data_IF_579477254337
#
_entry.id   IF_579477254337
#
_cell.length_a   1.000
_cell.length_b   1.000
_cell.length_c   1.000
_cell.angle_alpha   90.00
_cell.angle_beta   90.00
_cell.angle_gamma   90.00
#
_symmetry.space_group_name_H-M   'P 1'
#
loop_
_entity.id
_entity.type
_entity.pdbx_description
1 polymer ?
#
# COMPACT_ATOMS: atom_id res chain seq x y z
N UNK A 1 20.72 45.82 -49.47
CA UNK A 1 21.90 44.12 -49.77
C UNK A 1 21.47 43.36 -48.59
N UNK A 2 20.82 42.22 -48.79
CA UNK A 2 20.31 41.17 -48.21
C UNK A 2 21.03 40.80 -46.74
N UNK A 3 20.38 41.28 -45.48
CA UNK A 3 21.03 41.12 -44.20
C UNK A 3 21.72 39.75 -43.39
N UNK A 4 22.33 38.80 -44.39
CA UNK A 4 23.02 37.56 -44.36
C UNK A 4 24.42 37.61 -44.46
N UNK A 5 24.85 38.84 -44.62
CA UNK A 5 26.85 38.74 -44.60
C UNK A 5 27.76 40.16 -43.69
N UNK A 6 26.83 40.29 -42.77
CA UNK A 6 27.78 40.84 -41.76
C UNK A 6 28.04 40.24 -40.41
N UNK A 7 29.53 39.33 -39.96
CA UNK A 7 29.81 39.30 -38.66
C UNK A 7 30.10 37.36 -38.56
N UNK A 8 30.77 36.68 -39.41
CA UNK A 8 31.88 35.92 -39.20
C UNK A 8 33.05 36.97 -39.24
N UNK A 9 33.04 37.01 -38.14
CA UNK A 9 34.84 37.55 -37.77
C UNK A 9 34.84 38.15 -36.35
N UNK A 10 34.87 37.47 -35.71
CA UNK A 10 34.93 37.53 -34.30
C UNK A 10 35.27 36.05 -33.17
N UNK A 11 35.74 35.08 -34.26
CA UNK A 11 36.26 33.75 -33.40
C UNK A 11 37.30 33.30 -34.17
N UNK A 12 39.02 33.66 -34.03
CA UNK A 12 39.93 33.14 -34.41
C UNK A 12 41.35 33.95 -33.89
N UNK A 13 41.20 34.16 -32.56
CA UNK A 13 42.58 34.84 -32.16
C UNK A 13 42.92 35.23 -30.23
N UNK A 14 42.50 33.13 -29.89
CA UNK A 14 43.59 33.35 -28.87
C UNK A 14 43.29 31.42 -28.34
N UNK A 15 44.31 31.00 -29.17
CA UNK A 15 44.66 29.92 -28.47
C UNK A 15 45.90 29.63 -28.94
N UNK A 16 46.64 29.05 -28.26
CA UNK A 16 48.11 28.72 -27.83
C UNK A 16 49.22 29.95 -27.82
N UNK A 17 49.40 29.83 -26.58
CA UNK A 17 50.93 29.21 -25.81
C UNK A 17 50.98 28.83 -24.34
N UNK A 18 51.37 27.56 -24.29
CA UNK A 18 52.61 27.13 -24.57
C UNK A 18 53.43 26.84 -22.99
N UNK A 19 53.19 25.44 -22.29
CA UNK A 19 54.63 24.75 -21.70
C UNK A 19 54.43 25.16 -20.33
N UNK A 20 54.69 24.13 -19.22
CA UNK A 20 55.02 24.29 -18.04
C UNK A 20 56.57 24.39 -17.96
N UNK A 21 57.04 25.09 -16.29
CA UNK A 21 56.71 24.04 -15.60
C UNK A 21 56.57 24.61 -14.62
N UNK A 22 56.15 24.00 -13.28
CA UNK A 22 57.34 23.51 -11.70
C UNK A 22 55.73 23.07 -10.72
N UNK A 23 56.00 22.02 -10.39
CA UNK A 23 56.10 21.59 -9.03
C UNK A 23 55.86 22.59 -7.94
N UNK A 24 55.15 22.71 -7.39
CA UNK A 24 55.14 23.58 -6.26
C UNK A 24 54.38 22.62 -4.99
N UNK A 25 54.39 21.67 -4.58
CA UNK A 25 54.15 21.22 -2.85
C UNK A 25 53.40 22.47 -2.58
N UNK A 26 52.28 22.87 -1.93
CA UNK A 26 52.03 23.05 -0.57
C UNK A 26 50.76 22.24 -0.53
N UNK A 27 51.05 20.68 0.24
CA UNK A 27 51.02 21.37 2.45
C UNK A 27 49.43 21.08 2.36
N UNK A 28 48.91 19.63 2.13
CA UNK A 28 48.00 19.41 2.93
C UNK A 28 47.12 20.62 3.88
N UNK A 29 45.83 21.21 3.91
CA UNK A 29 45.26 21.71 4.77
C UNK A 29 43.87 20.78 4.60
N UNK A 30 43.64 21.22 6.18
CA UNK A 30 42.59 19.90 6.47
C UNK A 30 41.26 19.79 6.66
N UNK A 31 40.77 20.10 5.50
CA UNK A 31 39.18 20.87 4.49
C UNK A 31 37.96 19.45 4.63
N UNK A 32 38.44 17.97 4.92
CA UNK A 32 37.31 17.21 4.26
C UNK A 32 36.47 16.62 5.07
N UNK A 33 37.30 16.39 6.32
CA UNK A 33 36.73 15.58 7.38
C UNK A 33 35.74 16.27 8.12
N UNK A 34 35.74 17.81 8.35
CA UNK A 34 34.81 18.88 9.21
C UNK A 34 33.88 18.77 8.74
N UNK A 35 33.57 19.09 7.32
CA UNK A 35 32.48 19.37 6.17
C UNK A 35 31.63 18.27 6.63
N UNK A 36 32.03 16.81 5.93
CA UNK A 36 31.62 15.77 6.12
C UNK A 36 30.36 15.27 7.32
N UNK A 37 30.95 15.56 8.71
CA UNK A 37 30.41 15.45 9.81
C UNK A 37 29.17 16.14 10.16
N UNK A 38 29.55 17.51 9.97
CA UNK A 38 28.17 18.28 9.63
C UNK A 38 27.45 17.92 8.72
N UNK A 39 27.35 17.83 7.30
CA UNK A 39 26.64 17.08 6.62
C UNK A 39 25.67 15.92 7.49
N UNK A 40 26.34 14.93 7.66
CA UNK A 40 25.73 13.56 7.60
C UNK A 40 24.45 14.16 9.23
N UNK A 41 25.22 15.07 10.12
CA UNK A 41 24.71 15.70 11.42
C UNK A 41 23.47 16.19 10.72
N UNK A 42 23.37 17.16 9.99
CA UNK A 42 22.45 18.23 9.22
C UNK A 42 20.94 17.32 8.60
N UNK A 43 21.72 16.06 7.90
CA UNK A 43 21.38 14.70 7.41
C UNK A 43 19.97 14.27 8.40
N UNK A 44 20.53 14.12 9.53
CA UNK A 44 20.65 12.71 10.53
C UNK A 44 19.69 13.69 11.39
N UNK A 45 19.79 15.21 11.97
CA UNK A 45 18.75 16.13 12.13
C UNK A 45 17.43 16.06 11.59
N UNK A 46 17.10 16.35 10.19
CA UNK A 46 16.26 16.20 9.44
C UNK A 46 15.74 14.85 9.21
N UNK A 47 16.46 13.79 9.21
CA UNK A 47 15.72 12.60 9.21
C UNK A 47 14.83 12.34 10.50
N UNK A 48 15.56 13.12 11.79
CA UNK A 48 14.79 12.47 13.19
C UNK A 48 13.72 12.79 13.32
N UNK A 49 12.88 14.03 12.52
CA UNK A 49 11.43 14.42 12.37
C UNK A 49 10.82 12.61 12.15
N UNK A 50 10.98 12.10 11.58
CA UNK A 50 10.23 11.07 10.42
C UNK A 50 9.83 9.88 11.06
N UNK A 51 9.54 9.44 12.45
CA UNK A 51 9.30 8.43 13.26
C UNK A 51 10.07 7.03 13.12
N UNK A 52 9.30 6.47 13.19
CA UNK A 52 10.09 5.19 12.73
C UNK A 52 10.84 4.89 11.14
N UNK A 53 10.73 5.13 10.30
CA UNK A 53 10.82 5.20 9.05
C UNK A 53 11.90 6.42 8.69
N UNK A 54 12.09 7.00 10.12
CA UNK A 54 13.56 7.67 9.83
C UNK A 54 14.73 6.93 9.80
N UNK A 55 14.78 5.86 11.26
CA UNK A 55 15.90 4.68 10.85
C UNK A 55 16.25 3.90 10.09
N UNK A 56 15.52 3.79 9.32
CA UNK A 56 15.74 2.48 7.73
C UNK A 56 16.54 3.86 7.22
N UNK A 57 15.86 4.45 6.84
CA UNK A 57 15.91 5.76 6.06
C UNK A 57 17.50 6.37 6.31
N UNK A 58 17.99 6.47 7.32
CA UNK A 58 19.08 7.62 8.10
C UNK A 58 20.00 5.90 7.76
N UNK A 59 19.73 5.14 8.06
CA UNK A 59 20.61 3.46 8.29
C UNK A 59 21.05 3.67 6.58
N UNK A 60 20.31 3.78 5.83
CA UNK A 60 20.19 4.05 4.29
C UNK A 60 21.36 5.20 3.56
N UNK A 61 20.94 5.81 4.14
CA UNK A 61 21.61 7.63 4.01
C UNK A 61 22.80 7.28 4.44
N UNK A 62 23.07 7.13 5.94
CA UNK A 62 24.80 6.83 6.12
C UNK A 62 25.08 5.77 5.71
N UNK A 63 24.74 4.43 5.53
CA UNK A 63 25.29 4.21 4.57
C UNK A 63 26.23 4.35 3.70
N UNK A 64 25.55 4.85 2.51
CA UNK A 64 25.41 5.44 1.43
C UNK A 64 26.63 6.57 1.30
N UNK A 65 26.81 7.17 2.29
CA UNK A 65 27.09 8.49 2.06
C UNK A 65 28.70 7.77 2.96
N UNK A 66 28.62 7.04 3.75
CA UNK A 66 30.17 6.12 4.12
C UNK A 66 30.43 5.55 3.25
N UNK A 67 29.62 4.80 2.28
CA UNK A 67 30.66 4.26 1.04
C UNK A 67 31.03 5.27 0.32
N UNK A 68 30.92 6.46 0.33
CA UNK A 68 31.24 7.38 -0.95
C UNK A 68 32.51 8.24 -0.11
N UNK A 69 32.89 8.04 1.31
CA UNK A 69 33.84 8.76 1.76
C UNK A 69 34.86 8.51 1.06
N UNK A 70 35.81 7.45 0.79
CA UNK A 70 36.90 7.64 -0.40
C UNK A 70 37.26 8.41 -1.46
N UNK A 71 35.34 8.84 -2.25
CA UNK A 71 35.31 9.79 -3.58
C UNK A 71 35.01 10.83 -3.08
N UNK A 72 35.05 11.34 -1.98
CA UNK A 72 34.51 13.05 -1.61
C UNK A 72 35.64 14.02 -2.28
N UNK A 73 37.03 13.71 -1.89
CA UNK A 73 37.57 14.70 -2.38
C UNK A 73 37.95 14.92 -3.87
N UNK A 74 36.68 13.86 -5.49
CA UNK A 74 37.02 14.40 -6.22
C UNK A 74 34.80 14.66 -6.79
N UNK A 75 34.40 14.95 -5.53
CA UNK A 75 32.57 15.02 -5.77
C UNK A 75 32.30 16.49 -5.17
N UNK A 76 31.81 17.34 -6.07
CA UNK A 76 31.38 18.38 -5.73
C UNK A 76 30.62 18.42 -4.59
N UNK A 77 31.12 18.81 -3.35
CA UNK A 77 30.38 18.64 -2.01
C UNK A 77 28.80 19.05 -1.90
N UNK A 78 28.92 20.29 -2.86
CA UNK A 78 27.27 21.39 -2.65
C UNK A 78 26.36 20.88 -3.80
N UNK A 79 26.72 20.18 -5.01
CA UNK A 79 26.04 19.09 -5.59
C UNK A 79 25.33 18.26 -5.06
N UNK A 80 26.40 17.39 -4.29
CA UNK A 80 25.73 16.19 -3.36
C UNK A 80 24.66 16.78 -2.32
N UNK A 81 24.83 17.84 -1.76
CA UNK A 81 24.25 18.08 -1.16
C UNK A 81 23.17 18.24 -1.31
N UNK A 82 22.74 19.22 -2.86
CA UNK A 82 21.23 19.88 -3.11
C UNK A 82 21.00 18.39 -3.65
N UNK A 83 21.49 17.70 -4.22
CA UNK A 83 20.66 16.53 -4.71
C UNK A 83 20.18 15.18 -3.29
N UNK A 84 20.64 15.49 -2.57
CA UNK A 84 20.72 14.68 -1.30
C UNK A 84 19.72 15.25 -0.47
N UNK A 85 19.07 16.76 -0.45
CA UNK A 85 17.67 17.30 -0.30
C UNK A 85 16.88 17.35 -0.92
N UNK A 86 17.24 17.30 -2.12
CA UNK A 86 16.25 16.84 -2.86
C UNK A 86 15.17 15.37 -3.17
N UNK A 87 16.35 14.31 -2.30
CA UNK A 87 15.70 13.34 -2.20
C UNK A 87 15.35 13.12 -0.78
N UNK A 88 15.20 14.42 0.10
CA UNK A 88 14.95 14.12 1.44
C UNK A 88 13.19 14.79 1.56
N UNK A 89 13.56 16.18 0.56
CA UNK A 89 11.86 16.24 0.42
C UNK A 89 11.42 15.49 -0.67
N UNK A 90 11.67 14.74 -1.44
CA UNK A 90 10.91 13.60 -2.26
C UNK A 90 10.43 13.10 -1.31
N UNK A 91 11.27 12.27 -0.45
CA UNK A 91 10.87 11.31 0.64
C UNK A 91 9.69 11.83 1.78
N UNK A 92 9.86 12.84 1.88
CA UNK A 92 8.94 13.72 2.91
C UNK A 92 7.58 14.28 2.07
N UNK A 93 7.57 14.49 0.77
CA UNK A 93 6.15 14.53 -0.27
C UNK A 93 5.67 12.94 0.02
N UNK A 94 6.59 12.33 -0.50
CA UNK A 94 6.11 10.31 -0.32
C UNK A 94 5.52 10.06 1.06
N UNK A 95 6.02 10.61 1.94
CA UNK A 95 5.36 10.04 3.42
C UNK A 95 4.16 11.12 3.82
N UNK A 96 3.82 11.82 3.40
CA UNK A 96 2.83 13.12 3.60
C UNK A 96 1.80 12.42 2.67
N UNK A 97 1.68 12.40 1.14
CA UNK A 97 1.15 11.86 0.50
C UNK A 97 0.87 10.60 0.97
N UNK A 98 1.38 9.36 1.35
CA UNK A 98 0.86 8.34 2.07
C UNK A 98 0.07 8.56 3.07
N UNK A 99 0.33 9.54 4.02
CA UNK A 99 -0.34 9.56 4.89
C UNK A 99 -1.93 10.09 5.08
N UNK A 100 -1.86 10.92 3.96
CA UNK A 100 -3.35 11.59 3.56
C UNK A 100 -3.97 10.42 2.46
N UNK A 101 -3.20 9.32 1.99
CA UNK A 101 -4.17 8.40 1.41
C UNK A 101 -4.66 7.33 2.67
N UNK A 102 -3.71 7.35 3.77
CA UNK A 102 -4.58 6.55 4.56
C UNK A 102 -5.94 7.16 5.37
N UNK A 103 -5.95 8.53 5.45
CA UNK A 103 -6.91 8.92 5.87
C UNK A 103 -7.96 8.89 4.89
N UNK A 104 -7.87 9.23 3.51
CA UNK A 104 -9.02 9.39 2.38
C UNK A 104 -8.85 8.15 2.25
N UNK A 105 -8.85 7.14 2.35
CA UNK A 105 -9.11 6.11 1.91
C UNK A 105 -10.28 4.74 2.99
N UNK A 106 -9.86 5.13 3.91
CA UNK A 106 -10.56 5.04 5.30
C UNK A 106 -12.17 5.71 5.07
N UNK A 107 -11.80 6.91 5.13
CA UNK A 107 -12.67 8.20 4.43
C UNK A 107 -13.83 7.58 3.91
N UNK A 108 -13.33 6.99 2.60
CA UNK A 108 -14.20 7.27 1.39
C UNK A 108 -14.39 5.71 1.48
N UNK A 109 -14.30 4.75 2.23
CA UNK A 109 -14.68 3.76 3.16
C UNK A 109 -14.10 2.24 1.62
N UNK A 110 -13.07 2.68 0.93
CA UNK A 110 -12.17 1.57 0.29
C UNK A 110 -11.46 0.78 1.66
N UNK A 111 -11.32 -0.38 1.07
CA UNK A 111 -10.54 -1.49 2.10
C UNK A 111 -8.89 -0.22 1.55
N UNK A 112 -8.39 -0.43 2.74
CA UNK A 112 -6.94 0.03 2.51
C UNK A 112 -6.28 -1.51 1.59
N UNK A 113 -5.29 -1.60 0.70
CA UNK A 113 -4.93 -2.42 0.11
C UNK A 113 -3.43 -2.15 0.22
N UNK A 114 -2.39 -3.57 0.59
CA UNK A 114 -1.17 -3.72 0.93
C UNK A 114 -0.80 -3.72 -0.17
N UNK A 115 -1.54 -3.92 -2.04
CA UNK A 115 -0.94 -4.04 -2.86
C UNK A 115 -1.04 -3.09 -3.53
N UNK A 116 -1.54 -1.87 -3.36
CA UNK A 116 -1.83 -0.79 -4.54
C UNK A 116 -0.44 -0.09 -4.60
N UNK A 117 -0.44 0.33 -5.60
CA UNK A 117 1.32 0.88 -6.35
C UNK A 117 1.07 2.23 -5.12
N UNK A 118 2.66 2.66 -5.23
CA UNK A 118 2.53 3.75 -4.10
C UNK A 118 2.35 4.96 -4.72
N UNK A 119 2.47 5.19 -6.77
CA UNK A 119 2.03 5.73 -7.47
C UNK A 119 0.52 6.32 -7.11
N UNK A 120 -0.24 5.53 -7.06
CA UNK A 120 -1.83 5.67 -6.82
C UNK A 120 -1.69 6.32 -5.43
N UNK A 121 -1.06 5.39 -4.30
CA UNK A 121 -1.26 5.94 -3.13
C UNK A 121 -1.18 7.64 -3.01
N UNK A 122 0.15 7.86 -3.87
CA UNK A 122 0.48 9.30 -3.90
C UNK A 122 -0.44 10.14 -4.44
N UNK A 123 -0.94 9.90 -5.73
CA UNK A 123 -2.30 10.50 -6.28
C UNK A 123 -3.73 10.76 -5.73
N UNK A 124 -3.82 9.76 -4.82
CA UNK A 124 -5.00 9.76 -3.96
C UNK A 124 -4.67 10.88 -2.58
N UNK A 125 -3.50 10.52 -1.91
CA UNK A 125 -2.98 11.29 -0.99
C UNK A 125 -2.86 13.17 -1.31
N UNK A 126 -2.41 12.81 -2.95
CA UNK A 126 -2.44 14.64 -2.98
C UNK A 126 -4.05 15.07 -3.35
N UNK A 127 -4.81 14.76 -4.33
CA UNK A 127 -6.27 14.64 -4.57
C UNK A 127 -6.67 14.94 -3.09
N UNK A 128 -6.55 14.33 -2.12
CA UNK A 128 -7.03 14.56 -0.74
C UNK A 128 -6.71 15.77 -0.10
N UNK A 129 -5.48 16.29 0.10
CA UNK A 129 -4.86 17.64 0.31
C UNK A 129 -5.12 18.29 -0.17
N UNK A 130 -5.05 18.41 -1.39
CA UNK A 130 -5.38 19.80 -2.12
C UNK A 130 -7.81 19.67 -2.43
N UNK A 131 -8.23 19.07 -2.26
CA UNK A 131 -9.88 18.80 -2.07
C UNK A 131 -10.23 18.56 -1.28
N UNK A 132 -10.20 19.54 -0.33
CA UNK A 132 -11.40 19.35 0.94
C UNK A 132 -12.72 19.76 0.80
N UNK A 133 -13.46 18.74 0.33
CA UNK A 133 -14.64 17.77 0.65
C UNK A 133 -15.84 18.06 -0.49
N UNK A 134 -15.72 18.89 -1.59
CA UNK A 134 -16.27 18.51 -2.75
C UNK A 134 -15.18 17.45 -3.87
N UNK A 135 -16.69 16.43 -4.26
CA UNK A 135 -16.38 15.53 -5.38
C UNK A 135 -15.54 14.46 -4.63
N UNK A 136 -14.47 14.43 -4.21
CA UNK A 136 -13.62 13.70 -3.58
C UNK A 136 -13.78 11.93 -3.84
N UNK A 137 -15.28 11.64 -3.54
CA UNK A 137 -15.39 10.44 -3.86
C UNK A 137 -15.39 10.14 -5.28
N UNK A 138 -16.19 10.47 -5.62
CA UNK A 138 -16.31 10.40 -7.39
C UNK A 138 -14.86 10.63 -7.81
N UNK A 139 -13.85 11.51 -7.55
CA UNK A 139 -12.00 11.90 -7.94
C UNK A 139 -11.71 10.12 -7.78
N UNK A 140 -11.85 9.95 -6.44
CA UNK A 140 -11.63 8.67 -5.71
C UNK A 140 -11.81 7.23 -6.56
N UNK A 141 -13.00 7.21 -6.42
CA UNK A 141 -14.53 6.15 -7.20
C UNK A 141 -13.23 6.25 -9.09
N UNK A 142 -13.76 7.30 -9.57
CA UNK A 142 -12.44 7.02 -10.89
C UNK A 142 -11.62 6.86 -11.14
N UNK A 143 -10.33 6.97 -9.95
CA UNK A 143 -8.76 6.75 -9.87
C UNK A 143 -9.19 5.24 -9.87
N UNK A 144 -9.89 4.51 -8.43
CA UNK A 144 -9.84 3.40 -8.39
C UNK A 144 -10.53 2.72 -9.63
N UNK A 145 -11.66 2.81 -10.29
CA UNK A 145 -11.86 2.50 -11.59
C UNK A 145 -10.91 2.46 -12.76
N UNK A 146 -10.23 3.37 -12.90
CA UNK A 146 -9.46 3.01 -13.76
C UNK A 146 -7.55 2.64 -13.43
N UNK A 147 -7.16 2.58 -12.44
CA UNK A 147 -6.38 1.73 -12.14
C UNK A 147 -6.89 0.49 -12.25
N UNK A 148 -8.19 -0.01 -11.52
CA UNK A 148 -8.59 -1.23 -11.63
C UNK A 148 -9.45 -2.09 -12.50
N UNK A 149 -9.17 -1.09 -13.93
CA UNK A 149 -9.65 -1.67 -14.96
C UNK A 149 -9.79 -3.14 -15.44
N UNK A 150 -10.04 -3.40 -16.31
CA UNK A 150 -10.22 -4.69 -16.95
C UNK A 150 -8.91 -5.98 -16.94
N UNK A 151 -7.90 -5.16 -17.77
CA UNK A 151 -6.62 -6.03 -17.63
C UNK A 151 -6.04 -6.59 -16.04
N UNK A 152 -5.90 -4.94 -15.10
CA UNK A 152 -5.38 -5.28 -13.47
C UNK A 152 -6.06 -6.39 -13.16
N UNK A 153 -8.04 -6.55 -13.15
CA UNK A 153 -8.81 -7.35 -12.74
C UNK A 153 -8.21 -8.61 -13.02
N UNK A 154 -7.52 -8.93 -14.63
CA UNK A 154 -7.21 -10.11 -15.34
C UNK A 154 -6.05 -10.42 -14.80
N UNK A 155 -5.10 -9.64 -14.17
CA UNK A 155 -3.79 -10.03 -13.60
C UNK A 155 -4.20 -10.58 -12.21
N UNK A 156 -4.92 -9.89 -11.52
CA UNK A 156 -5.20 -10.17 -10.02
C UNK A 156 -6.00 -11.51 -9.81
N UNK A 157 -7.10 -12.13 -11.04
CA UNK A 157 -7.55 -13.23 -11.15
C UNK A 157 -6.37 -14.38 -11.54
N UNK A 158 -5.17 -13.82 -12.13
CA UNK A 158 -3.95 -14.70 -12.72
C UNK A 158 -3.20 -15.12 -11.23
N UNK A 159 -3.25 -13.97 -10.41
CA UNK A 159 -2.15 -14.22 -9.40
C UNK A 159 -3.07 -15.05 -8.21
N UNK A 160 -4.36 -15.02 -8.05
CA UNK A 160 -5.19 -15.67 -7.42
C UNK A 160 -4.99 -17.08 -7.70
N UNK A 161 -4.18 -17.58 -8.69
CA UNK A 161 -3.73 -19.22 -9.19
C UNK A 161 -2.93 -19.75 -8.75
N UNK A 162 -2.09 -18.73 -8.16
CA UNK A 162 -1.00 -19.48 -7.32
C UNK A 162 -1.03 -19.32 -6.55
N UNK A 163 -1.86 -19.37 -5.50
CA UNK A 163 -2.52 -19.73 -4.01
C UNK A 163 -3.17 -21.36 -4.21
N UNK A 164 -2.18 -22.55 -3.63
CA UNK A 164 -2.69 -23.66 -3.42
C UNK A 164 -3.58 -23.54 -2.59
N UNK A 165 -4.19 -23.09 -1.64
CA UNK A 165 -5.30 -23.43 -0.77
C UNK A 165 -6.32 -23.03 -1.50
N UNK A 166 -5.97 -22.01 -2.44
CA UNK A 166 -7.78 -21.59 -3.61
C UNK A 166 -8.22 -22.65 -4.63
N UNK A 167 -6.98 -23.71 -4.70
CA UNK A 167 -7.49 -24.69 -5.54
C UNK A 167 -8.78 -25.07 -5.99
N UNK A 168 -9.15 -25.56 -4.82
CA UNK A 168 -11.16 -26.03 -5.13
C UNK A 168 -11.79 -24.92 -4.95
N UNK A 169 -11.76 -23.33 -4.41
CA UNK A 169 -12.77 -22.51 -4.90
C UNK A 169 -12.31 -21.63 -6.39
N UNK A 170 -11.15 -21.97 -7.31
CA UNK A 170 -10.66 -21.02 -8.21
C UNK A 170 -11.97 -21.18 -9.16
N UNK A 171 -12.87 -22.12 -9.19
CA UNK A 171 -13.99 -21.84 -10.31
C UNK A 171 -14.86 -21.10 -10.05
N UNK A 172 -14.83 -20.82 -8.95
CA UNK A 172 -16.13 -20.12 -8.95
C UNK A 172 -15.04 -18.34 -8.26
N UNK A 173 -14.35 -18.22 -7.74
CA UNK A 173 -13.29 -17.05 -7.72
C UNK A 173 -12.96 -16.24 -9.43
N UNK A 174 -13.22 -17.04 -10.44
CA UNK A 174 -13.01 -16.91 -11.60
C UNK A 174 -13.77 -16.55 -12.39
N UNK A 175 -14.92 -17.08 -12.01
CA UNK A 175 -16.12 -16.58 -12.32
C UNK A 175 -16.62 -15.53 -11.97
N UNK A 176 -16.44 -15.04 -10.21
CA UNK A 176 -16.81 -13.90 -9.93
C UNK A 176 -15.92 -12.65 -10.81
N UNK A 177 -15.00 -12.70 -10.99
CA UNK A 177 -13.85 -12.13 -11.85
C UNK A 177 -14.17 -11.73 -13.22
N UNK A 178 -14.46 -12.58 -13.75
CA UNK A 178 -14.97 -12.82 -15.13
C UNK A 178 -16.61 -11.65 -15.04
N UNK A 179 -17.14 -12.02 -14.08
CA UNK A 179 -18.41 -11.41 -14.13
C UNK A 179 -18.27 -9.69 -13.75
N UNK A 180 -17.39 -9.25 -13.05
CA UNK A 180 -16.76 -8.04 -13.12
C UNK A 180 -16.64 -7.40 -13.98
N UNK A 181 -15.71 -7.87 -14.95
CA UNK A 181 -15.08 -7.62 -16.36
C UNK A 181 -16.36 -7.50 -17.09
N UNK A 182 -17.57 -8.07 -16.91
CA UNK A 182 -18.61 -7.81 -17.67
C UNK A 182 -19.61 -7.40 -17.14
N UNK A 183 -18.98 -6.10 -16.29
CA UNK A 183 -20.35 -5.64 -15.55
C UNK A 183 -20.93 -6.28 -14.71
N UNK A 184 -21.05 -7.29 -14.44
CA UNK A 184 -22.15 -8.03 -13.32
C UNK A 184 -21.75 -8.31 -12.45
N UNK A 185 -22.05 -6.80 -11.53
CA UNK A 185 -21.85 -6.74 -10.40
C UNK A 185 -22.59 -7.31 -9.22
N UNK A 186 -23.79 -7.45 -9.62
CA UNK A 186 -24.61 -8.15 -8.94
C UNK A 186 -24.58 -9.55 -8.61
N UNK A 187 -24.04 -10.11 -9.38
CA UNK A 187 -23.12 -11.86 -9.23
C UNK A 187 -22.06 -11.42 -8.66
N UNK A 188 -21.13 -10.73 -9.28
CA UNK A 188 -19.38 -10.38 -8.28
C UNK A 188 -19.78 -10.42 -7.13
N UNK A 189 -20.36 -9.37 -6.63
CA UNK A 189 -20.68 -8.75 -4.78
C UNK A 189 -21.00 -10.05 -3.98
N UNK A 190 -22.00 -10.67 -4.19
CA UNK A 190 -22.50 -12.01 -3.46
C UNK A 190 -21.17 -13.25 -3.54
N UNK A 191 -21.17 -13.65 -4.76
CA UNK A 191 -20.02 -14.46 -5.11
C UNK A 191 -18.67 -14.66 -4.23
N UNK A 192 -18.43 -13.08 -4.18
CA UNK A 192 -17.08 -13.12 -3.65
C UNK A 192 -17.23 -13.19 -2.16
N UNK A 193 -18.10 -12.50 -1.78
CA UNK A 193 -18.62 -11.99 -0.01
C UNK A 193 -18.65 -13.59 0.15
N UNK A 194 -19.64 -14.42 -0.44
CA UNK A 194 -19.77 -15.62 0.43
C UNK A 194 -18.62 -16.67 0.37
N UNK A 195 -17.25 -15.99 -0.13
CA UNK A 195 -15.98 -17.01 -0.52
C UNK A 195 -15.13 -16.60 1.17
N UNK A 196 -15.18 -15.39 1.37
CA UNK A 196 -13.94 -14.76 2.47
C UNK A 196 -14.32 -15.26 3.99
N UNK A 197 -15.32 -15.96 4.38
CA UNK A 197 -15.48 -16.72 5.30
C UNK A 197 -14.82 -17.96 5.19
N UNK A 198 -15.18 -18.93 4.12
CA UNK A 198 -14.44 -20.13 3.48
C UNK A 198 -13.19 -20.08 3.55
N UNK A 199 -12.72 -19.18 3.18
CA UNK A 199 -10.98 -19.12 2.89
C UNK A 199 -10.54 -19.02 4.27
N UNK A 200 -10.97 -17.75 5.47
CA UNK A 200 -10.19 -18.20 6.68
C UNK A 200 -10.66 -19.05 7.40
N UNK A 201 -11.94 -19.59 7.62
CA UNK A 201 -12.14 -20.88 8.11
C UNK A 201 -11.18 -22.29 7.61
N UNK A 202 -11.08 -22.05 6.41
CA UNK A 202 -10.12 -23.54 5.96
C UNK A 202 -8.12 -22.67 6.37
N UNK A 203 -7.92 -21.81 6.39
CA UNK A 203 -6.92 -21.07 6.79
C UNK A 203 -6.45 -21.74 8.10
N UNK A 204 -7.14 -21.95 8.68
CA UNK A 204 -7.34 -22.35 10.45
C UNK A 204 -8.04 -23.83 10.72
N UNK A 205 -7.85 -24.46 9.63
CA UNK A 205 -8.21 -25.96 9.25
C UNK A 205 -9.47 -26.01 10.64
N UNK A 206 -10.61 -25.22 10.58
CA UNK A 206 -11.14 -25.47 11.45
C UNK A 206 -12.88 -25.95 10.75
N UNK A 207 -13.05 -27.26 11.49
CA UNK A 207 -14.04 -28.40 11.25
C UNK A 207 -15.39 -28.27 11.77
N UNK A 208 -15.55 -27.53 12.64
CA UNK A 208 -16.62 -27.16 13.64
C UNK A 208 -17.72 -25.96 13.51
N UNK A 209 -18.95 -25.94 13.39
CA UNK A 209 -19.18 -24.50 13.55
C UNK A 209 -18.34 -23.39 14.11
N UNK A 210 -18.81 -22.35 13.38
CA UNK A 210 -17.78 -21.40 13.96
C UNK A 210 -19.30 -19.46 14.18
N UNK A 211 -19.30 -19.59 15.22
CA UNK A 211 -20.22 -18.91 15.91
C UNK A 211 -19.14 -16.99 15.27
N UNK A 212 -20.77 -16.06 15.02
CA UNK A 212 -19.88 -15.02 14.50
C UNK A 212 -19.41 -14.23 15.64
N UNK A 213 -19.25 -14.52 16.84
CA UNK A 213 -18.34 -13.81 17.59
C UNK A 213 -16.66 -14.69 17.39
N UNK A 214 -16.81 -15.88 17.61
CA UNK A 214 -15.79 -16.53 17.14
C UNK A 214 -15.02 -16.03 15.72
N UNK A 215 -15.85 -15.83 14.73
CA UNK A 215 -15.35 -15.17 13.17
C UNK A 215 -14.53 -14.08 13.75
N UNK A 216 -15.31 -13.17 14.52
CA UNK A 216 -15.14 -11.72 14.58
C UNK A 216 -13.23 -11.68 15.38
N UNK A 217 -13.28 -12.84 16.07
CA UNK A 217 -11.97 -13.15 16.66
C UNK A 217 -10.64 -13.32 16.04
N UNK A 218 -11.51 -14.52 14.57
CA UNK A 218 -10.23 -15.12 13.73
C UNK A 218 -10.05 -13.75 13.26
N UNK A 219 -11.04 -12.59 12.54
CA UNK A 219 -10.77 -11.83 11.87
C UNK A 219 -9.45 -10.64 12.61
N UNK A 220 -10.16 -10.31 14.02
CA UNK A 220 -8.55 -9.84 14.94
C UNK A 220 -7.14 -10.77 15.07
N UNK A 221 -7.08 -11.84 14.98
CA UNK A 221 -6.04 -12.83 14.83
C UNK A 221 -5.21 -12.88 13.77
N UNK A 222 -6.47 -12.85 12.50
CA UNK A 222 -5.94 -12.60 10.53
C UNK A 222 -5.08 -10.94 10.63
N UNK A 223 -5.75 -10.17 11.15
CA UNK A 223 -5.28 -8.89 10.43
C UNK A 223 -4.32 -8.38 12.52
N UNK A 224 -3.91 -8.74 13.13
CA UNK A 224 -2.84 -8.52 13.99
C UNK A 224 -3.13 -7.30 14.74
N UNK A 225 -3.23 -6.59 15.24
CA UNK A 225 -3.20 -5.05 15.94
C UNK A 225 -1.44 -5.26 16.49
N UNK A 226 -0.34 -4.57 15.78
CA UNK A 226 0.81 -3.84 16.77
C UNK A 226 0.84 -2.53 16.96
N UNK A 227 1.32 -1.84 18.09
CA UNK A 227 1.45 -0.43 18.40
C UNK A 227 2.43 -0.35 17.52
N UNK A 228 2.87 0.68 16.70
CA UNK A 228 4.04 0.44 15.67
C UNK A 228 3.55 1.48 14.72
N UNK A 229 4.07 2.13 13.65
CA UNK A 229 3.67 3.05 12.68
C UNK A 229 4.24 2.04 11.26
N UNK A 230 3.31 1.21 11.53
CA UNK A 230 3.89 0.16 9.89
C UNK A 230 3.21 0.50 9.39
N UNK A 231 4.08 0.45 8.11
CA UNK A 231 3.22 0.78 6.77
C UNK A 231 2.02 -0.45 6.08
N UNK A 232 2.37 -1.25 7.07
CA UNK A 232 1.45 -2.38 7.06
C UNK A 232 -0.01 -1.76 7.45
N UNK A 233 -1.68 -1.95 6.60
CA UNK A 233 -2.97 -1.42 7.22
C UNK A 233 -3.23 -2.44 7.56
N UNK A 234 -2.88 -3.69 8.61
CA UNK A 234 -3.66 -5.10 8.78
C UNK A 234 -4.61 -4.39 9.23
N UNK A 235 -4.12 -3.56 10.74
CA UNK A 235 -5.14 -2.95 11.52
C UNK A 235 -6.08 -2.06 10.96
N UNK A 236 -6.05 -1.22 10.14
CA UNK A 236 -7.29 -0.52 9.25
C UNK A 236 -7.97 -1.75 8.55
N UNK A 237 -7.53 -2.73 7.73
CA UNK A 237 -8.16 -3.84 7.12
C UNK A 237 -9.02 -4.83 7.92
N UNK A 238 -8.45 -5.11 8.99
CA UNK A 238 -9.08 -5.95 10.20
C UNK A 238 -10.47 -5.04 10.43
N UNK A 239 -10.44 -3.82 10.73
CA UNK A 239 -11.01 -2.89 11.53
C UNK A 239 -12.35 -2.93 10.08
N UNK A 240 -11.77 -2.62 8.89
CA UNK A 240 -12.63 -2.09 7.63
C UNK A 240 -13.86 -3.64 7.31
N UNK A 241 -13.09 -4.80 7.51
CA UNK A 241 -13.87 -6.06 7.46
C UNK A 241 -14.91 -6.15 8.44
N UNK A 242 -14.41 -5.63 9.77
CA UNK A 242 -15.78 -6.04 11.17
C UNK A 242 -16.31 -4.69 10.92
N UNK A 243 -16.68 -3.36 10.54
CA UNK A 243 -17.51 -2.23 10.15
C UNK A 243 -18.01 -1.87 9.33
N UNK A 244 -17.59 -2.68 8.04
CA UNK A 244 -18.26 -3.03 7.30
C UNK A 244 -19.25 -3.99 6.36
N UNK A 245 -17.97 -5.10 6.76
CA UNK A 245 -18.69 -6.43 5.91
C UNK A 245 -19.32 -7.13 6.99
N UNK A 246 -18.74 -7.40 8.15
CA UNK A 246 -19.76 -7.75 8.97
C UNK A 246 -20.54 -7.31 9.82
N UNK A 247 -21.07 -6.33 9.39
CA UNK A 247 -21.95 -5.20 9.92
C UNK A 247 -23.80 -5.88 10.10
N UNK A 248 -24.30 -5.48 11.45
CA UNK A 248 -25.82 -6.61 11.41
C UNK A 248 -26.33 -5.49 10.78
N UNK A 249 -27.59 -6.00 10.21
CA UNK A 249 -28.69 -5.42 9.31
C UNK A 249 -29.89 -6.15 10.00
N UNK A 250 -31.24 -5.26 9.66
CA UNK A 250 -32.81 -5.49 10.37
C UNK A 250 -33.25 -5.22 9.29
N UNK A 251 -34.44 -6.32 8.79
CA UNK A 251 -35.38 -6.22 7.51
C UNK A 251 -36.28 -5.30 7.30
N UNK A 252 -36.74 -4.44 6.53
CA UNK A 252 -37.21 -3.51 6.78
C UNK A 252 -36.71 -2.21 6.74
N UNK A 253 -35.37 -2.13 6.96
CA UNK A 253 -34.85 -1.02 7.78
C UNK A 253 -33.81 -0.64 6.70
N UNK A 254 -33.58 0.83 6.45
CA UNK A 254 -32.78 1.22 5.35
C UNK A 254 -31.44 0.44 5.94
N UNK A 255 -30.81 -0.06 4.46
CA UNK A 255 -28.93 -0.54 4.59
C UNK A 255 -28.20 0.68 4.96
N UNK A 256 -27.47 0.46 5.85
CA UNK A 256 -26.10 1.68 6.58
C UNK A 256 -24.88 1.65 5.75
N UNK A 257 -24.45 0.25 4.90
CA UNK A 257 -23.50 -0.03 4.10
C UNK A 257 -23.43 -0.79 2.72
N UNK A 258 -23.31 -0.09 1.91
CA UNK A 258 -23.39 -0.60 0.79
C UNK A 258 -22.62 -2.53 0.29
N UNK A 259 -21.71 -2.60 1.64
CA UNK A 259 -21.06 -4.22 1.69
C UNK A 259 -21.15 -4.56 2.38
N UNK A 260 -22.28 -5.07 3.34
CA UNK A 260 -22.56 -5.18 4.32
C UNK A 260 -22.76 -6.80 3.93
N UNK A 261 -22.10 -7.88 4.19
CA UNK A 261 -22.36 -9.22 4.02
C UNK A 261 -23.51 -9.81 4.44
N UNK A 262 -24.21 -9.58 5.64
CA UNK A 262 -25.53 -9.96 6.14
C UNK A 262 -26.83 -9.79 5.10
N UNK A 263 -26.21 -7.76 5.15
CA UNK A 263 -27.70 -7.68 4.31
C UNK A 263 -27.59 -8.40 3.37
N UNK A 264 -26.60 -8.21 2.58
CA UNK A 264 -26.65 -8.94 0.80
C UNK A 264 -26.71 -10.20 0.87
N UNK A 265 -26.31 -11.39 1.71
CA UNK A 265 -26.17 -12.17 1.71
C UNK A 265 -27.63 -13.08 1.94
N UNK A 266 -28.13 -12.06 2.82
CA UNK A 266 -29.73 -12.25 3.49
C UNK A 266 -30.56 -12.05 3.04
N UNK A 267 -30.58 -11.34 1.78
CA UNK A 267 -31.81 -10.53 0.54
C UNK A 267 -32.54 -10.05 1.78
N UNK A 268 -31.48 -8.82 2.57
CA UNK A 268 -32.13 -7.49 2.91
C UNK A 268 -31.47 -6.41 2.30
N UNK A 269 -30.33 -6.53 1.57
CA UNK A 269 -29.83 -5.33 0.70
C UNK A 269 -30.86 -6.20 -0.96
N UNK A 270 -30.92 -4.87 -1.74
CA UNK A 270 -31.84 -5.09 -3.02
C UNK A 270 -30.28 -5.09 -3.73
N UNK A 271 -30.03 -5.95 -5.21
CA UNK A 271 -29.04 -5.27 -6.31
C UNK A 271 -28.69 -3.74 -6.50
N UNK A 272 -29.85 -2.85 -6.19
CA UNK A 272 -30.07 -1.47 -6.64
C UNK A 272 -29.20 -0.47 -5.16
N UNK A 273 -28.54 -1.32 -4.65
CA UNK A 273 -28.67 -0.67 -3.36
C UNK A 273 -26.62 -1.23 -3.45
N UNK A 274 -26.25 -1.90 -3.98
CA UNK A 274 -24.83 -2.76 -4.15
C UNK A 274 -24.42 -3.09 -5.54
N UNK A 275 -25.05 -2.99 -6.38
CA UNK A 275 -24.87 -3.56 -7.42
C UNK A 275 -23.78 -2.66 -8.60
N UNK A 276 -23.18 -2.05 -8.40
CA UNK A 276 -21.94 -0.99 -8.62
C UNK A 276 -20.77 -1.55 -8.82
N UNK A 277 -19.69 -0.70 -9.72
CA UNK A 277 -18.45 -1.21 -9.97
C UNK A 277 -17.45 -1.07 -9.07
N UNK A 278 -17.87 0.57 -8.44
CA UNK A 278 -17.11 0.57 -7.20
C UNK A 278 -17.27 -0.04 -6.23
N UNK A 279 -18.51 -0.69 -5.36
CA UNK A 279 -19.08 -1.86 -4.86
C UNK A 279 -18.01 -3.00 -4.76
N UNK A 280 -18.08 -3.20 -5.78
CA UNK A 280 -17.78 -4.21 -6.74
C UNK A 280 -15.96 -4.65 -6.77
N UNK A 281 -15.20 -3.56 -6.91
CA UNK A 281 -13.76 -3.23 -6.59
C UNK A 281 -13.39 -3.58 -5.26
N UNK A 282 -14.27 -2.57 -4.35
CA UNK A 282 -14.26 -2.69 -2.74
C UNK A 282 -14.10 -4.28 -2.55
N UNK A 283 -14.81 -5.22 -2.83
CA UNK A 283 -15.02 -6.80 -2.28
C UNK A 283 -13.60 -7.16 -2.97
N UNK A 284 -13.34 -7.07 -4.44
CA UNK A 284 -12.46 -7.71 -4.71
C UNK A 284 -10.68 -7.18 -4.15
N UNK A 285 -11.00 -6.17 -3.69
CA UNK A 285 -9.89 -5.50 -2.63
C UNK A 285 -9.84 -6.37 -1.58
N UNK A 286 -10.98 -6.22 -0.82
CA UNK A 286 -10.63 -7.25 0.51
C UNK A 286 -10.72 -8.17 0.44
N UNK A 287 -11.25 -9.16 -0.57
CA UNK A 287 -10.65 -10.59 -0.66
C UNK A 287 -9.31 -10.77 -1.04
N UNK A 288 -8.92 -10.03 -1.81
CA UNK A 288 -7.29 -9.87 -2.11
C UNK A 288 -6.67 -9.77 -0.68
N UNK A 289 -6.71 -8.91 0.09
CA UNK A 289 -6.24 -9.21 1.33
C UNK A 289 -6.29 -10.32 2.22
N UNK A 290 -7.76 -10.52 2.53
CA UNK A 290 -7.79 -11.82 3.06
C UNK A 290 -6.78 -13.22 2.20
N UNK A 291 -6.70 -12.95 1.17
CA UNK A 291 -5.81 -14.36 0.38
C UNK A 291 -4.28 -14.13 0.66
N UNK A 292 -3.63 -12.43 0.49
CA UNK A 292 -2.40 -12.33 1.29
C UNK A 292 -2.35 -12.69 2.60
N UNK A 293 -3.14 -12.02 3.63
CA UNK A 293 -2.75 -12.20 4.98
C UNK A 293 -2.95 -13.98 5.23
N UNK A 294 -3.78 -14.88 4.62
CA UNK A 294 -3.93 -16.00 4.94
C UNK A 294 -2.86 -16.54 4.38
N UNK A 295 -2.13 -16.63 3.09
CA UNK A 295 -0.87 -16.73 2.66
C UNK A 295 0.51 -16.54 3.98
N UNK A 296 0.65 -15.39 4.88
CA UNK A 296 1.60 -15.25 5.04
C UNK A 296 1.26 -16.27 6.90
N UNK A 297 0.23 -16.55 6.78
CA UNK A 297 0.12 -17.76 8.03
C UNK A 297 0.64 -18.87 8.22
N UNK A 298 1.71 -18.76 9.27
CA UNK A 298 2.38 -19.91 9.76
C UNK A 298 1.56 -21.28 9.85
N UNK A 299 2.10 -22.59 10.17
CA UNK A 299 1.91 -23.68 10.79
C UNK A 299 1.40 -23.14 12.23
N UNK A 300 2.50 -23.01 13.03
CA UNK A 300 2.54 -22.22 14.26
C UNK A 300 1.78 -21.09 14.81
N UNK A 301 1.40 -20.15 13.97
CA UNK A 301 0.34 -19.13 14.31
C UNK A 301 -1.02 -19.79 14.24
N UNK A 302 -0.91 -20.54 13.25
CA UNK A 302 -2.43 -21.19 13.37
C UNK A 302 -2.93 -22.41 14.04
N UNK A 303 -1.49 -22.79 14.94
CA UNK A 303 -2.02 -23.46 16.13
C UNK A 303 -1.75 -23.14 17.24
N UNK A 304 -1.50 -22.08 17.38
CA UNK A 304 -1.22 -21.07 18.56
C UNK A 304 -2.78 -20.29 18.36
N UNK A 305 -3.25 -19.97 17.58
CA UNK A 305 -5.02 -19.21 17.49
C UNK A 305 -6.05 -20.26 17.92
N UNK A 306 -6.02 -21.19 17.34
CA UNK A 306 -6.63 -22.42 17.72
C UNK A 306 -6.14 -23.24 18.88
N UNK A 307 -5.46 -22.99 19.76
CA UNK A 307 -5.80 -23.60 20.83
C UNK A 307 -5.95 -22.17 22.27
N UNK A 308 -5.86 -20.96 21.61
CA UNK A 308 -6.53 -19.67 22.25
C UNK A 308 -7.65 -19.51 22.50
N UNK A 309 -8.30 -19.64 21.33
CA UNK A 309 -9.89 -19.78 20.93
C UNK A 309 -10.22 -20.64 21.93
N UNK A 310 -9.71 -22.23 22.27
CA UNK A 310 -10.69 -23.08 22.50
C UNK A 310 -11.24 -23.95 22.51
N UNK A 311 -10.88 -24.47 21.07
CA UNK A 311 -11.71 -24.88 19.95
C UNK A 311 -12.37 -26.44 20.62
N UNK A 312 -11.19 -26.63 21.16
CA UNK A 312 -10.85 -28.45 21.38
C UNK A 312 -11.77 -29.06 22.60
N UNK A 313 -12.73 -28.29 23.11
CA UNK A 313 -12.94 -28.64 24.77
C UNK A 313 -14.58 -29.13 24.37
N UNK A 314 -15.35 -28.62 23.16
CA UNK A 314 -16.77 -29.07 23.23
C UNK A 314 -17.51 -30.78 22.30
N UNK A 315 -16.31 -31.64 21.50
CA UNK A 315 -16.58 -32.40 21.07
C UNK A 315 -16.79 -33.79 21.73
N UNK A 316 -17.17 -34.00 23.29
CA UNK A 316 -16.89 -34.77 23.96
C UNK A 316 -18.18 -34.97 24.80
N UNK A 317 -19.26 -33.74 24.33
CA UNK A 317 -20.26 -34.02 24.79
C UNK A 317 -21.72 -34.15 24.94
N UNK A 318 -21.72 -34.37 23.40
CA UNK A 318 -23.23 -34.27 22.25
C UNK A 318 -23.26 -35.45 21.19
N UNK A 319 -22.29 -36.77 21.80
CA UNK A 319 -22.83 -38.16 20.96
C UNK A 319 -23.87 -38.77 21.71
N UNK A 320 -25.27 -38.02 21.76
CA UNK A 320 -26.53 -38.74 22.21
C UNK A 320 -27.67 -37.55 21.71
#
# INVERSE_FOLDING_TARGET
MSTLDKKREFENDKLNNDIEPSLKTKENDKGGEGDYKTIIQDIGESIVQFGEIASAIRESVVSMVSAMKPIIDYIDIEKLRVSFTGIVEGLKETSEDVQNYRKAIILLGYPPSVSLDISIMRQIGKEFAENQNVNLIEIIDDVMKDHYNAEKIQEMKLEWEDFDFLKERLPLLRQAMNAHNLGMYAITIPSLLSQMEGIIIEAFNLKQKVSGYQFEQLIEKLFPTGEGFSFAFENEIGNYYLKNILVPFQHGQKIKKDISRHAILHGGAKPADFAREEVSIKIILMVTNVILQVALLTEEEVARVRAELKWVKDQDKRSI
#
